data_IF_698375685142
#
_entry.id   IF_698375685142
#
_cell.length_a   1.000
_cell.length_b   1.000
_cell.length_c   1.000
_cell.angle_alpha   90.00
_cell.angle_beta   90.00
_cell.angle_gamma   90.00
#
_symmetry.space_group_name_H-M   'P 1'
#
loop_
_entity.id
_entity.type
_entity.pdbx_description
1 polymer ?
#
# COMPACT_ATOMS: atom_id res chain seq x y z
N UNK A 1 47.73 4.49 49.02
CA UNK A 1 47.86 3.79 47.76
C UNK A 1 46.43 3.97 46.75
N UNK A 2 46.38 4.64 45.92
CA UNK A 2 45.87 4.98 44.08
C UNK A 2 44.54 4.26 44.07
N UNK A 3 43.46 4.28 44.86
CA UNK A 3 42.08 4.12 44.12
C UNK A 3 42.28 4.67 43.10
N UNK A 4 42.47 4.13 41.82
CA UNK A 4 41.69 4.52 40.66
C UNK A 4 40.21 3.85 40.34
N UNK A 5 39.25 4.50 40.95
CA UNK A 5 37.98 4.33 39.96
C UNK A 5 37.83 4.62 39.15
N UNK A 6 38.37 3.69 37.83
CA UNK A 6 37.82 4.05 36.20
C UNK A 6 35.74 4.11 36.43
N UNK A 7 35.44 4.82 36.09
CA UNK A 7 34.13 5.23 36.05
C UNK A 7 34.19 4.77 34.68
N UNK A 8 33.94 4.04 34.24
CA UNK A 8 33.65 3.44 32.46
C UNK A 8 32.36 3.93 33.05
N UNK A 9 31.67 5.27 32.16
CA UNK A 9 30.58 5.32 31.85
C UNK A 9 30.07 4.60 30.66
N UNK A 10 28.73 3.94 30.75
CA UNK A 10 28.08 3.35 29.98
C UNK A 10 27.02 4.40 29.64
N UNK A 11 27.49 5.29 29.10
CA UNK A 11 26.85 6.32 28.41
C UNK A 11 26.40 5.92 27.27
N UNK A 12 26.72 4.95 26.62
CA UNK A 12 26.47 4.57 24.81
C UNK A 12 25.39 3.38 24.34
N UNK A 13 24.41 3.12 25.11
CA UNK A 13 23.09 2.24 25.21
C UNK A 13 22.23 2.65 24.47
N UNK A 14 21.54 4.03 25.32
CA UNK A 14 20.51 4.57 24.47
C UNK A 14 20.29 5.17 23.14
N UNK A 15 20.89 5.11 22.46
CA UNK A 15 20.98 5.32 20.89
C UNK A 15 20.22 3.95 20.16
N UNK A 16 20.03 3.41 20.46
CA UNK A 16 19.60 1.47 19.79
C UNK A 16 18.05 1.97 20.27
N UNK A 17 17.11 2.58 20.76
CA UNK A 17 15.92 2.89 20.65
C UNK A 17 15.31 3.91 19.97
N UNK A 18 15.94 4.72 19.47
CA UNK A 18 15.19 5.74 18.45
C UNK A 18 14.47 4.94 17.74
N UNK A 19 13.19 4.58 18.38
CA UNK A 19 12.26 3.94 16.88
C UNK A 19 12.08 3.83 16.20
N UNK A 20 12.76 3.11 15.07
CA UNK A 20 12.33 3.20 13.65
C UNK A 20 10.98 3.04 13.02
N UNK A 21 10.40 4.37 13.22
CA UNK A 21 9.69 5.11 12.51
C UNK A 21 9.57 4.39 11.23
N UNK A 22 8.56 2.85 11.19
CA UNK A 22 8.25 2.26 9.77
C UNK A 22 7.23 3.75 8.83
N UNK A 23 8.42 3.90 7.79
CA UNK A 23 8.22 4.80 6.70
C UNK A 23 7.18 3.83 6.13
N UNK A 24 6.40 4.48 6.04
CA UNK A 24 5.08 3.81 5.72
C UNK A 24 5.54 4.31 3.62
N UNK A 25 5.83 3.24 3.04
CA UNK A 25 5.88 3.19 1.89
C UNK A 25 4.90 2.68 0.91
N UNK A 26 4.42 3.49 0.08
CA UNK A 26 3.00 3.24 -1.19
C UNK A 26 3.71 2.78 -2.61
N UNK A 27 3.39 2.31 -2.83
CA UNK A 27 3.38 1.65 -4.46
C UNK A 27 1.70 2.28 -5.11
N UNK A 28 2.01 2.81 -6.02
CA UNK A 28 1.16 2.84 -7.22
C UNK A 28 1.08 2.09 -8.57
N UNK A 29 0.18 1.72 -9.26
CA UNK A 29 0.16 1.36 -10.75
C UNK A 29 -0.97 2.17 -11.16
N UNK A 30 -1.17 1.84 -12.21
CA UNK A 30 -2.43 2.29 -13.21
C UNK A 30 -3.19 1.27 -13.46
N UNK A 31 -4.67 1.17 -13.38
CA UNK A 31 -5.57 0.15 -14.14
C UNK A 31 -5.25 -0.31 -15.44
N UNK A 32 -5.12 -1.45 -16.19
CA UNK A 32 -4.99 -2.03 -17.11
C UNK A 32 -5.52 -1.12 -18.02
N UNK A 33 -7.22 -1.02 -17.93
CA UNK A 33 -8.06 -0.66 -18.73
C UNK A 33 -7.97 0.84 -19.18
N UNK A 34 -8.20 0.76 -20.66
CA UNK A 34 -6.99 1.83 -21.54
C UNK A 34 -7.50 2.90 -21.61
N UNK A 35 -9.52 3.24 -21.34
CA UNK A 35 -9.95 4.55 -21.41
C UNK A 35 -10.31 4.53 -19.68
N UNK A 36 -9.67 4.16 -18.80
CA UNK A 36 -9.64 4.18 -17.75
C UNK A 36 -9.14 5.21 -16.95
N UNK A 37 -9.47 5.95 -16.16
CA UNK A 37 -8.34 7.25 -15.67
C UNK A 37 -8.23 6.87 -14.33
N UNK A 38 -7.56 5.79 -14.04
CA UNK A 38 -7.79 5.06 -12.02
C UNK A 38 -6.28 4.83 -12.32
N UNK A 39 -6.10 5.00 -10.95
CA UNK A 39 -4.60 4.43 -10.40
C UNK A 39 -4.88 3.67 -8.71
N UNK A 40 -4.79 2.52 -8.88
CA UNK A 40 -4.39 1.93 -7.62
C UNK A 40 -3.00 2.34 -6.28
N UNK A 41 -3.05 2.35 -5.55
CA UNK A 41 -2.31 2.87 -4.19
C UNK A 41 -2.16 1.19 -3.60
N UNK A 42 -1.11 0.86 -3.14
CA UNK A 42 -0.47 -0.15 -2.06
C UNK A 42 -0.14 0.18 -0.63
N UNK A 43 -0.14 0.09 0.44
CA UNK A 43 0.82 -0.12 1.42
C UNK A 43 1.52 -1.54 0.82
N UNK A 44 2.92 -1.13 0.82
CA UNK A 44 3.50 -2.02 0.51
C UNK A 44 4.19 -2.99 2.05
N UNK A 45 3.99 -2.79 3.30
CA UNK A 45 4.45 -3.58 3.93
C UNK A 45 2.94 -4.06 4.48
N UNK A 46 1.66 -3.65 4.53
CA UNK A 46 0.23 -4.51 4.63
C UNK A 46 -0.50 -4.99 4.14
N UNK A 47 -0.45 -4.37 2.38
CA UNK A 47 -0.88 -4.92 1.67
C UNK A 47 -2.25 -4.55 1.56
N UNK A 48 -2.75 -3.41 1.93
CA UNK A 48 -3.94 -2.76 1.82
C UNK A 48 -3.86 -1.88 0.45
N UNK A 49 -5.46 -1.89 0.09
CA UNK A 49 -4.90 -1.53 -1.70
C UNK A 49 -6.23 -0.44 -1.31
N UNK A 50 -5.92 0.69 -1.72
CA UNK A 50 -6.72 1.68 -2.13
C UNK A 50 -7.23 2.18 -3.85
N UNK A 51 -7.97 2.69 -4.39
CA UNK A 51 -7.86 3.69 -5.79
C UNK A 51 -8.28 5.37 -5.69
N UNK A 52 -7.81 5.51 -6.92
CA UNK A 52 -7.83 6.79 -7.41
C UNK A 52 -8.13 7.39 -8.58
N UNK A 53 -8.79 8.23 -9.11
CA UNK A 53 -9.36 8.36 -10.41
C UNK A 53 -9.81 9.91 -10.84
N UNK A 54 -9.34 10.37 -11.68
CA UNK A 54 -10.18 11.64 -11.91
C UNK A 54 -11.78 11.34 -12.11
N UNK A 55 -12.26 12.24 -11.73
CA UNK A 55 -14.28 12.47 -12.21
C UNK A 55 -14.33 13.76 -12.32
N UNK A 56 -15.40 14.33 -12.97
CA UNK A 56 -16.00 15.53 -13.66
C UNK A 56 -17.55 15.77 -12.56
N UNK A 57 -17.38 17.19 -12.11
CA UNK A 57 -18.17 17.20 -11.60
C UNK A 57 -18.84 18.70 -12.45
N UNK A 58 -20.19 18.66 -12.10
CA UNK A 58 -20.90 20.19 -12.95
C UNK A 58 -20.55 21.33 -12.63
N UNK A 59 -20.52 21.61 -11.91
CA UNK A 59 -20.34 22.74 -10.24
C UNK A 59 -19.10 23.16 -10.75
N UNK A 60 -17.81 22.27 -10.77
CA UNK A 60 -16.30 22.49 -10.88
C UNK A 60 -15.79 22.47 -12.06
N UNK A 61 -15.06 23.63 -12.52
CA UNK A 61 -14.50 23.65 -13.60
C UNK A 61 -13.03 22.95 -13.39
N UNK A 62 -12.16 22.72 -12.80
CA UNK A 62 -11.11 21.59 -12.62
C UNK A 62 -11.77 20.02 -12.60
N UNK A 63 -12.56 19.60 -12.14
CA UNK A 63 -12.56 18.36 -11.62
C UNK A 63 -12.45 18.09 -10.21
N UNK A 64 -12.52 16.84 -9.92
CA UNK A 64 -11.84 16.24 -8.90
C UNK A 64 -10.94 14.74 -8.62
N UNK A 65 -10.70 14.75 -7.66
CA UNK A 65 -9.91 13.52 -7.36
C UNK A 65 -10.70 12.63 -6.72
N UNK A 66 -11.12 11.50 -7.06
CA UNK A 66 -12.57 10.75 -6.23
C UNK A 66 -11.56 9.59 -5.65
N UNK A 67 -11.72 8.99 -4.54
CA UNK A 67 -10.64 7.93 -4.17
C UNK A 67 -11.55 6.91 -3.75
N UNK A 68 -11.52 5.61 -3.68
CA UNK A 68 -12.26 4.47 -3.05
C UNK A 68 -11.37 4.08 -1.96
N UNK A 69 -12.09 3.82 -0.72
CA UNK A 69 -11.54 3.04 0.45
C UNK A 69 -10.84 1.46 -0.06
N UNK A 70 -10.28 1.03 0.61
CA UNK A 70 -10.04 -0.26 0.66
C UNK A 70 -10.79 -1.45 1.75
N UNK A 71 -11.70 -1.93 1.33
CA UNK A 71 -13.07 -2.43 1.43
C UNK A 71 -12.80 -4.40 1.37
N UNK A 72 -13.71 -4.87 1.48
CA UNK A 72 -13.49 -6.93 1.93
C UNK A 72 -12.09 -6.93 0.88
N UNK A 73 -11.45 -7.41 1.30
CA UNK A 73 -10.08 -8.25 1.40
C UNK A 73 -8.93 -7.26 0.98
N UNK A 74 -9.42 -5.85 0.55
CA UNK A 74 -8.21 -4.86 0.10
C UNK A 74 -7.76 -4.20 1.93
N UNK A 75 -8.32 -4.77 3.09
CA UNK A 75 -8.11 -4.20 4.13
C UNK A 75 -6.51 -4.29 4.64
N UNK A 76 -5.91 -3.80 5.65
CA UNK A 76 -4.43 -4.05 5.94
C UNK A 76 -4.82 -5.96 6.39
N UNK A 77 -3.40 -6.58 6.02
CA UNK A 77 -3.40 -8.01 6.41
C UNK A 77 -2.05 -8.15 7.12
N UNK A 78 -1.67 -9.35 6.83
CA UNK A 78 -0.25 -9.75 7.59
C UNK A 78 0.81 -8.62 7.05
N UNK A 79 1.91 -9.21 7.55
CA UNK A 79 3.36 -8.19 7.57
C UNK A 79 3.52 -9.02 6.28
N UNK A 80 3.90 -8.27 4.84
CA UNK A 80 4.68 -8.84 3.95
C UNK A 80 5.60 -7.94 2.84
N UNK A 81 5.80 -7.92 1.91
CA UNK A 81 6.55 -7.24 0.98
C UNK A 81 5.52 -7.32 0.09
N UNK A 82 4.41 -6.41 -0.47
CA UNK A 82 3.44 -6.63 -1.15
C UNK A 82 3.68 -5.00 -2.31
N UNK A 83 2.82 -5.87 -3.50
CA UNK A 83 3.15 -5.17 -4.58
C UNK A 83 1.78 -5.45 -5.49
N UNK A 84 1.29 -4.25 -6.41
CA UNK A 84 0.82 -4.12 -7.64
C UNK A 84 1.52 -4.41 -8.59
N UNK A 85 0.52 -5.48 -9.36
CA UNK A 85 1.12 -5.83 -11.31
C UNK A 85 -0.21 -5.32 -12.30
N UNK A 86 -0.41 -4.60 -12.74
CA UNK A 86 -1.68 -4.43 -13.77
C UNK A 86 -1.17 -5.81 -14.57
N UNK A 87 -2.18 -5.95 -15.20
CA UNK A 87 -2.14 -7.29 -16.28
C UNK A 87 -1.87 -6.31 -17.54
N UNK A 88 -1.83 -7.02 -18.73
CA UNK A 88 -1.54 -6.49 -20.28
C UNK A 88 -3.21 -6.70 -20.34
N UNK A 89 -4.62 -6.70 -19.94
CA UNK A 89 -5.74 -6.54 -20.63
C UNK A 89 -6.13 -5.54 -20.55
N UNK A 90 -5.89 -4.79 -21.30
CA UNK A 90 -6.67 -2.91 -21.44
C UNK A 90 -8.23 -3.35 -21.54
N UNK A 91 -9.00 -4.31 -20.96
CA UNK A 91 -9.96 -4.02 -20.75
C UNK A 91 -10.34 -4.17 -19.31
N UNK A 92 -9.55 -4.67 -18.68
CA UNK A 92 -9.61 -4.50 -17.19
C UNK A 92 -9.61 -3.78 -16.07
N UNK A 93 -10.82 -3.45 -15.40
CA UNK A 93 -10.64 -2.04 -14.69
C UNK A 93 -9.71 -2.87 -13.15
N UNK A 94 -9.54 -3.89 -13.05
CA UNK A 94 -8.38 -4.37 -11.91
C UNK A 94 -7.23 -4.98 -11.77
N UNK A 95 -6.26 -5.08 -10.72
CA UNK A 95 -4.76 -5.10 -10.78
C UNK A 95 -4.83 -6.33 -9.73
N UNK A 96 -3.40 -7.22 -9.80
CA UNK A 96 -3.07 -7.89 -9.23
C UNK A 96 -2.35 -7.00 -7.78
N UNK A 97 -2.53 -7.91 -6.78
CA UNK A 97 -1.68 -7.79 -5.89
C UNK A 97 -1.24 -9.27 -5.11
N UNK A 98 0.40 -8.59 -5.03
CA UNK A 98 1.62 -9.71 -4.96
C UNK A 98 1.59 -9.60 -3.43
N UNK A 99 2.48 -10.52 -2.89
CA UNK A 99 3.00 -11.21 -1.50
C UNK A 99 4.28 -11.30 -2.17
N UNK A 100 5.38 -10.83 -2.22
CA UNK A 100 6.80 -11.27 -2.68
C UNK A 100 7.52 -12.24 -1.62
N UNK A 101 7.13 -12.17 -0.20
CA UNK A 101 7.41 -12.99 0.72
C UNK A 101 6.72 -14.09 0.51
N UNK A 102 6.24 -14.46 0.00
CA UNK A 102 4.90 -16.03 0.03
C UNK A 102 4.47 -16.41 -1.22
N UNK A 103 4.44 -15.85 -2.15
CA UNK A 103 3.86 -15.67 -3.90
C UNK A 103 2.68 -15.85 -3.83
N UNK A 104 1.79 -15.05 -2.61
CA UNK A 104 0.30 -14.73 -2.85
C UNK A 104 -0.17 -13.79 -3.67
N UNK A 105 -1.20 -13.93 -4.82
CA UNK A 105 -1.98 -13.23 -5.64
C UNK A 105 -3.05 -12.86 -5.14
N UNK A 106 -3.69 -12.32 -5.52
CA UNK A 106 -5.16 -11.27 -5.51
C UNK A 106 -5.43 -10.61 -6.72
N UNK A 107 -6.69 -10.94 -6.83
CA UNK A 107 -7.24 -9.50 -7.50
C UNK A 107 -7.89 -8.30 -6.77
N UNK A 108 -7.56 -7.40 -7.24
CA UNK A 108 -8.05 -5.89 -6.86
C UNK A 108 -9.03 -5.18 -7.70
N UNK A 109 -9.74 -5.11 -7.03
CA UNK A 109 -10.69 -4.43 -7.81
C UNK A 109 -11.86 -2.94 -7.72
N UNK A 110 -12.31 -1.71 -7.99
CA UNK A 110 -13.50 -1.25 -7.27
C UNK A 110 -14.78 -1.82 -7.84
N UNK A 111 -15.70 -1.85 -6.84
CA UNK A 111 -16.89 -2.37 -6.41
C UNK A 111 -17.63 -1.69 -6.48
N UNK A 112 -18.83 -1.51 -7.41
CA UNK A 112 -20.27 -0.72 -7.29
C UNK A 112 -19.66 0.63 -7.03
N UNK A 113 -18.29 1.37 -7.84
CA UNK A 113 -18.19 2.97 -7.28
C UNK A 113 -18.08 3.26 -5.96
N UNK A 114 -17.96 2.36 -4.83
CA UNK A 114 -17.63 2.47 -3.50
C UNK A 114 -16.48 2.38 -3.16
N UNK A 115 -15.93 1.11 -3.52
CA UNK A 115 -14.54 1.24 -2.19
C UNK A 115 -13.55 -0.33 -3.20
N UNK A 116 -12.47 -0.69 -2.59
CA UNK A 116 -12.01 -1.32 -3.66
C UNK A 116 -12.13 -2.82 -2.85
N UNK A 117 -12.01 -3.91 -3.57
CA UNK A 117 -12.21 -5.37 -3.02
C UNK A 117 -11.21 -6.01 -3.42
N UNK A 118 -10.46 -7.19 -2.75
CA UNK A 118 -9.40 -8.09 -3.44
C UNK A 118 -10.18 -9.38 -3.10
N UNK A 119 -10.04 -10.29 -4.23
CA UNK A 119 -10.04 -11.41 -4.27
C UNK A 119 -8.97 -12.31 -3.03
N UNK A 120 -9.34 -13.43 -2.20
CA UNK A 120 -8.78 -13.77 -1.49
C UNK A 120 -7.71 -14.64 -1.68
N UNK A 121 -6.39 -14.16 -0.89
CA UNK A 121 -4.94 -14.74 -1.92
C UNK A 121 -5.29 -16.24 -2.31
N UNK A 122 -4.09 -16.25 -2.77
CA UNK A 122 -4.02 -17.79 -3.77
C UNK A 122 -2.16 -17.88 -3.89
N UNK A 123 -1.64 -18.92 -3.61
CA UNK A 123 -0.32 -19.05 -3.90
C UNK A 123 -0.52 -20.10 -5.51
#
# INVERSE_FOLDING_TARGET
MLGRSTSWSVALLLLAMAGRARAENFAFAPAPQQDLNRIYRIDTATGEVSACQFAVKDDSPIGLTLCYPAGEGAKPGEAGDYGLIPSSHKQEAGIFRINRRNGAVSVCYVREDQEVVCTPPTK
#
